data_IF_599969446771
#
_entry.id   IF_599969446771
#
_cell.length_a   1.000
_cell.length_b   1.000
_cell.length_c   1.000
_cell.angle_alpha   90.00
_cell.angle_beta   90.00
_cell.angle_gamma   90.00
#
_symmetry.space_group_name_H-M   'P 1'
#
loop_
_entity.id
_entity.type
_entity.pdbx_description
1 polymer ?
#
# COMPACT_ATOMS: atom_id res chain seq x y z
N UNK A 1 -12.36 -1.36 -8.65
CA UNK A 1 -13.33 -2.03 -9.70
C UNK A 1 -15.14 -1.42 -10.03
N UNK A 2 -14.93 -0.64 -11.12
CA UNK A 2 -15.86 0.84 -11.04
C UNK A 2 -17.30 -0.26 -12.29
N UNK A 3 -18.30 -0.14 -10.88
CA UNK A 3 -19.71 -0.97 -11.73
C UNK A 3 -20.57 0.39 -12.20
N UNK A 4 -20.99 0.14 -13.32
CA UNK A 4 -21.77 0.85 -14.37
C UNK A 4 -22.94 0.40 -14.20
N UNK A 5 -24.31 1.45 -14.25
CA UNK A 5 -25.49 1.17 -14.46
C UNK A 5 -25.59 0.53 -15.66
N UNK A 6 -26.43 -0.03 -15.28
CA UNK A 6 -26.78 -0.84 -17.10
C UNK A 6 -28.28 0.35 -17.36
N UNK A 7 -28.86 0.80 -16.49
CA UNK A 7 -29.85 1.64 -16.67
C UNK A 7 -29.79 3.22 -17.38
N UNK A 8 -28.36 3.47 -17.90
CA UNK A 8 -27.79 4.30 -18.27
C UNK A 8 -28.51 4.85 -19.52
N UNK A 9 -28.96 5.99 -19.92
CA UNK A 9 -29.12 6.88 -21.58
C UNK A 9 -27.94 6.66 -22.30
N UNK A 10 -28.28 6.78 -23.15
CA UNK A 10 -27.21 6.87 -24.36
C UNK A 10 -26.62 7.96 -24.16
N UNK A 11 -27.15 9.28 -23.99
CA UNK A 11 -26.51 10.63 -24.01
C UNK A 11 -25.55 10.54 -22.21
N UNK A 12 -26.14 10.00 -21.37
CA UNK A 12 -25.17 9.98 -20.31
C UNK A 12 -24.22 9.06 -20.25
N UNK A 13 -23.84 8.13 -21.25
CA UNK A 13 -23.06 6.88 -21.50
C UNK A 13 -22.03 7.50 -22.33
N UNK A 14 -22.24 8.42 -23.24
CA UNK A 14 -21.33 9.05 -24.19
C UNK A 14 -20.99 10.21 -23.03
N UNK A 15 -21.65 10.92 -22.14
CA UNK A 15 -20.72 11.68 -21.44
C UNK A 15 -20.13 11.12 -20.19
N UNK A 16 -20.38 9.93 -20.05
CA UNK A 16 -19.83 9.26 -18.96
C UNK A 16 -18.10 8.70 -19.13
N UNK A 17 -17.93 8.11 -20.70
CA UNK A 17 -17.29 7.66 -21.52
C UNK A 17 -15.74 9.03 -21.58
N UNK A 18 -16.68 9.72 -22.34
CA UNK A 18 -15.81 11.02 -22.03
C UNK A 18 -14.85 11.85 -20.84
N UNK A 19 -15.96 11.72 -19.80
CA UNK A 19 -15.38 11.88 -18.51
C UNK A 19 -14.26 10.98 -17.73
N UNK A 20 -14.48 9.79 -18.02
CA UNK A 20 -13.27 8.81 -17.85
C UNK A 20 -12.34 8.66 -18.30
N UNK A 21 -12.30 8.95 -19.76
CA UNK A 21 -10.87 9.11 -20.62
C UNK A 21 -10.42 10.45 -20.42
N UNK A 22 -10.68 11.53 -20.17
CA UNK A 22 -10.56 12.70 -19.69
C UNK A 22 -9.74 12.63 -18.01
N UNK A 23 -10.13 11.97 -17.14
CA UNK A 23 -9.53 11.47 -16.42
C UNK A 23 -8.85 10.41 -15.80
N UNK A 24 -8.51 10.03 -17.26
CA UNK A 24 -8.17 8.36 -16.50
C UNK A 24 -6.69 7.89 -15.55
N UNK A 25 -6.33 8.99 -15.30
CA UNK A 25 -5.18 9.36 -14.62
C UNK A 25 -5.75 9.04 -13.51
N UNK A 26 -6.70 9.78 -12.94
CA UNK A 26 -7.34 9.82 -11.42
C UNK A 26 -7.76 8.58 -10.98
N UNK A 27 -8.27 7.89 -11.86
CA UNK A 27 -8.76 6.33 -11.46
C UNK A 27 -7.73 5.18 -11.89
N UNK A 28 -7.14 4.43 -10.68
CA UNK A 28 -5.99 3.22 -11.33
C UNK A 28 -6.97 2.17 -11.91
N UNK A 29 -7.21 2.28 -13.04
CA UNK A 29 -7.37 1.81 -13.60
C UNK A 29 -6.67 0.26 -13.93
N UNK A 30 -5.48 0.16 -13.86
CA UNK A 30 -4.81 -0.71 -13.36
C UNK A 30 -3.71 -0.60 -12.21
N UNK A 31 -3.06 -1.84 -11.81
CA UNK A 31 -2.24 -1.45 -10.68
C UNK A 31 -1.07 -0.72 -10.73
N UNK A 32 -0.49 -0.71 -11.88
CA UNK A 32 0.44 0.78 -12.56
C UNK A 32 0.23 1.88 -12.69
N UNK A 33 -1.27 1.95 -12.87
CA UNK A 33 -1.77 3.29 -12.98
C UNK A 33 -1.83 4.36 -11.47
N UNK A 34 -2.02 3.29 -10.65
CA UNK A 34 -1.94 3.85 -9.00
C UNK A 34 -0.67 4.79 -9.12
N UNK A 35 -0.93 5.51 -9.24
CA UNK A 35 0.53 6.42 -8.88
C UNK A 35 0.65 6.64 -7.14
N UNK A 36 1.55 6.11 -6.55
CA UNK A 36 1.34 6.18 -4.94
C UNK A 36 1.28 8.35 -4.85
N UNK A 37 1.52 7.82 -3.83
CA UNK A 37 1.85 9.60 -2.98
C UNK A 37 3.34 10.00 -3.20
N UNK A 38 3.85 11.20 -4.04
CA UNK A 38 4.83 11.10 -3.53
C UNK A 38 5.61 11.65 -2.32
N UNK A 39 6.87 11.06 -2.04
CA UNK A 39 7.70 11.40 -0.84
C UNK A 39 7.63 12.51 -0.39
N UNK A 40 8.00 13.41 -1.44
CA UNK A 40 7.90 15.03 -1.05
C UNK A 40 7.20 15.43 -0.43
N UNK A 41 5.63 15.12 -0.71
CA UNK A 41 4.57 15.20 -0.73
C UNK A 41 4.05 14.81 0.99
N UNK A 42 4.40 13.89 1.13
CA UNK A 42 4.02 13.34 2.59
C UNK A 42 4.66 12.13 2.54
N UNK A 43 5.50 12.02 3.74
CA UNK A 43 5.88 10.53 4.36
C UNK A 43 5.47 10.28 5.78
N UNK A 44 5.26 8.71 5.73
CA UNK A 44 4.97 8.79 7.45
C UNK A 44 6.08 8.52 8.30
N UNK A 45 5.63 8.62 9.30
CA UNK A 45 6.82 8.09 10.63
C UNK A 45 6.57 7.71 11.39
N UNK A 46 7.57 6.82 11.86
CA UNK A 46 6.98 5.74 13.24
C UNK A 46 7.62 6.35 14.03
N UNK A 47 6.80 7.06 15.21
CA UNK A 47 7.35 7.24 16.17
C UNK A 47 6.95 6.11 17.94
N UNK A 48 8.38 5.66 18.23
CA UNK A 48 8.62 5.02 19.13
C UNK A 48 8.64 5.32 20.53
N UNK A 49 8.13 5.25 21.70
CA UNK A 49 8.96 5.88 23.30
C UNK A 49 10.42 5.99 23.69
N UNK A 50 10.90 6.48 23.78
CA UNK A 50 12.24 6.51 24.36
C UNK A 50 12.47 4.98 24.92
N UNK A 51 13.71 4.48 24.70
CA UNK A 51 14.38 3.07 25.29
C UNK A 51 13.49 1.69 24.93
N UNK A 52 12.18 2.00 24.01
CA UNK A 52 11.85 0.90 22.93
C UNK A 52 12.39 -0.20 22.50
N UNK A 53 12.41 -1.85 22.87
CA UNK A 53 13.44 -2.45 22.87
C UNK A 53 12.80 -3.36 21.40
N UNK A 54 13.61 -3.63 20.33
CA UNK A 54 12.77 -4.31 18.70
C UNK A 54 12.49 -5.69 19.73
N UNK A 55 10.87 -6.15 19.21
CA UNK A 55 10.30 -7.42 19.95
C UNK A 55 10.77 -8.10 18.50
N UNK A 56 11.35 -9.51 18.76
CA UNK A 56 11.02 -10.58 17.75
C UNK A 56 10.01 -11.75 18.16
N UNK A 57 8.92 -11.79 17.62
CA UNK A 57 7.69 -12.39 17.72
C UNK A 57 7.94 -13.91 17.18
N UNK A 58 8.06 -15.00 17.67
CA UNK A 58 8.29 -15.99 17.13
C UNK A 58 7.02 -16.63 15.82
N UNK A 59 8.03 -17.10 14.78
CA UNK A 59 7.18 -17.48 13.28
C UNK A 59 6.47 -18.63 13.48
N UNK A 60 4.84 -17.87 13.02
CA UNK A 60 3.74 -18.85 12.62
C UNK A 60 4.19 -20.01 11.78
N UNK A 61 3.89 -21.13 12.11
CA UNK A 61 3.80 -22.07 11.54
C UNK A 61 2.95 -22.42 10.18
N UNK A 62 3.34 -21.96 9.08
CA UNK A 62 2.42 -22.33 8.15
C UNK A 62 2.17 -23.93 7.29
N UNK A 63 1.19 -23.91 7.16
CA UNK A 63 0.70 -25.44 5.93
C UNK A 63 1.91 -24.84 5.00
N UNK A 64 2.63 -26.28 4.53
CA UNK A 64 2.79 -26.06 3.38
C UNK A 64 2.26 -25.71 1.59
N UNK A 65 0.59 -25.92 1.95
CA UNK A 65 -0.10 -25.43 0.90
C UNK A 65 -0.45 -23.86 0.61
N UNK A 66 -0.76 -23.11 2.37
CA UNK A 66 -0.75 -21.92 2.68
C UNK A 66 1.14 -21.14 2.17
N UNK A 67 2.27 -21.76 2.54
CA UNK A 67 3.13 -21.22 2.28
C UNK A 67 3.94 -20.77 1.03
N UNK A 68 3.34 -21.55 0.12
CA UNK A 68 3.34 -20.90 -1.54
C UNK A 68 2.38 -20.02 -2.04
N UNK A 69 0.94 -20.15 -1.24
CA UNK A 69 -0.06 -18.59 -1.81
C UNK A 69 0.85 -17.54 -0.82
N UNK A 70 1.34 -17.65 0.06
CA UNK A 70 1.61 -16.30 0.76
C UNK A 70 3.13 -16.07 0.28
N UNK A 71 3.93 -16.92 -0.21
CA UNK A 71 5.08 -16.36 -1.17
C UNK A 71 4.32 -15.64 -2.08
N UNK A 72 3.46 -16.09 -3.02
CA UNK A 72 3.13 -15.14 -3.73
C UNK A 72 2.63 -13.73 -3.63
N UNK A 73 1.58 -14.03 -2.65
CA UNK A 73 0.98 -12.60 -1.94
C UNK A 73 2.27 -11.72 -1.80
N UNK A 74 3.09 -12.11 -0.73
CA UNK A 74 3.91 -11.24 -0.32
C UNK A 74 5.21 -10.87 -1.40
N UNK A 75 5.12 -11.45 -2.86
CA UNK A 75 5.89 -10.64 -4.12
C UNK A 75 5.04 -10.05 -4.66
N UNK A 76 3.64 -10.00 -4.59
CA UNK A 76 3.13 -9.02 -5.50
C UNK A 76 2.86 -7.73 -4.18
N UNK A 77 2.93 -7.92 -2.88
CA UNK A 77 2.44 -7.19 -2.16
C UNK A 77 3.84 -5.91 -2.43
N UNK A 78 5.25 -6.97 -2.36
CA UNK A 78 6.68 -6.11 -2.71
C UNK A 78 6.42 -5.58 -3.95
N UNK A 79 6.05 -5.83 -5.34
CA UNK A 79 6.48 -5.57 -6.38
C UNK A 79 5.05 -4.19 -6.91
N UNK A 80 4.05 -4.76 -5.77
CA UNK A 80 2.74 -3.78 -6.15
C UNK A 80 2.93 -2.28 -5.32
N UNK A 81 3.36 -2.22 -4.16
CA UNK A 81 2.86 -0.96 -3.72
C UNK A 81 1.77 -0.36 -3.80
N UNK A 82 1.41 -1.10 -3.23
CA UNK A 82 -0.53 -1.03 -3.03
C UNK A 82 -0.54 -0.06 -1.82
N UNK A 83 0.14 0.35 -1.16
CA UNK A 83 0.69 1.50 -0.62
C UNK A 83 1.20 2.40 -0.22
N UNK A 84 -0.29 3.45 -0.76
CA UNK A 84 0.08 4.95 -1.60
C UNK A 84 1.29 5.92 -0.47
N UNK A 85 1.18 5.88 0.56
CA UNK A 85 2.40 7.07 1.40
C UNK A 85 3.72 6.23 1.47
N UNK A 86 4.96 6.79 1.70
CA UNK A 86 6.23 6.27 1.61
C UNK A 86 6.87 6.55 3.43
N UNK A 87 7.43 4.98 3.86
CA UNK A 87 7.52 5.34 5.23
C UNK A 87 9.00 6.14 4.97
N UNK A 88 9.45 7.22 6.11
CA UNK A 88 10.74 7.45 5.84
C UNK A 88 11.79 6.69 6.00
N UNK A 89 13.04 7.16 5.27
CA UNK A 89 13.72 5.64 5.30
C UNK A 89 14.39 5.29 6.80
N UNK A 90 15.13 6.75 7.42
CA UNK A 90 15.09 6.04 9.11
C UNK A 90 14.20 4.88 9.68
N UNK A 91 12.46 5.03 9.04
CA UNK A 91 12.15 4.85 9.59
C UNK A 91 11.14 2.68 8.76
N UNK A 92 11.90 2.67 7.83
CA UNK A 92 11.60 1.51 7.28
C UNK A 92 11.99 0.27 8.51
N UNK A 93 13.14 -0.16 8.78
CA UNK A 93 13.86 -1.26 9.91
C UNK A 93 12.70 -1.43 10.96
N UNK A 94 11.50 -0.31 10.78
CA UNK A 94 10.71 -0.32 12.40
C UNK A 94 10.14 -1.50 11.77
N UNK A 95 9.51 -1.54 10.59
CA UNK A 95 8.65 -2.02 10.07
C UNK A 95 8.69 -3.43 9.47
N UNK A 96 9.96 -4.08 10.04
CA UNK A 96 10.72 -5.39 9.95
C UNK A 96 9.85 -6.56 10.34
N UNK A 97 9.60 -7.56 9.45
CA UNK A 97 9.15 -8.12 9.54
C UNK A 97 9.70 -9.74 9.03
N UNK A 98 9.46 -11.01 9.79
CA UNK A 98 10.02 -12.46 9.52
C UNK A 98 9.43 -13.17 8.93
N UNK A 99 9.54 -14.01 7.90
CA UNK A 99 8.69 -14.97 7.35
C UNK A 99 9.90 -16.56 6.69
N UNK A 100 9.34 -17.32 6.53
CA UNK A 100 10.09 -18.52 6.30
C UNK A 100 10.79 -18.64 5.39
N UNK A 101 10.77 -17.38 4.71
CA UNK A 101 11.53 -16.84 2.94
C UNK A 101 12.72 -15.91 3.34
N UNK A 102 12.73 -15.21 4.74
CA UNK A 102 13.58 -14.23 4.79
C UNK A 102 12.89 -13.17 5.52
N UNK A 103 13.96 -11.95 5.84
CA UNK A 103 13.64 -10.96 7.01
C UNK A 103 13.28 -9.47 5.50
N UNK A 104 12.02 -8.86 5.96
CA UNK A 104 11.95 -7.79 4.77
C UNK A 104 11.45 -6.69 5.92
N UNK A 105 11.32 -5.51 5.11
CA UNK A 105 11.01 -4.36 5.70
C UNK A 105 10.01 -3.22 4.61
N UNK A 106 8.51 -2.88 5.20
CA UNK A 106 8.16 -2.35 4.25
C UNK A 106 8.65 -0.67 4.09
N UNK A 107 8.66 -0.74 2.54
CA UNK A 107 8.78 0.95 2.21
C UNK A 107 7.96 2.30 2.08
N UNK A 108 6.96 1.85 2.03
CA UNK A 108 5.39 2.23 2.41
C UNK A 108 4.88 1.45 3.20
N UNK A 109 3.37 2.58 3.68
CA UNK A 109 2.56 2.27 5.06
C UNK A 109 2.30 0.72 5.16
N UNK A 110 2.48 0.06 6.07
CA UNK A 110 1.13 -1.57 5.87
C UNK A 110 0.47 -1.14 6.60
N UNK A 111 -0.63 -2.05 6.27
CA UNK A 111 -2.33 -2.09 7.30
C UNK A 111 -1.72 -2.60 8.47
N UNK A 112 -2.64 -1.88 9.40
CA UNK A 112 -2.44 -2.71 10.71
C UNK A 112 -1.35 -1.83 11.99
N UNK A 113 -0.58 -0.93 11.16
CA UNK A 113 0.34 0.61 11.74
C UNK A 113 -0.83 1.24 12.78
N UNK A 114 -0.78 1.30 14.31
CA UNK A 114 -1.38 1.99 14.96
C UNK A 114 -1.60 3.51 14.86
N UNK A 115 -0.58 3.90 14.42
CA UNK A 115 -0.43 4.92 13.85
C UNK A 115 -0.64 5.33 12.45
N UNK A 116 -1.47 4.58 11.87
CA UNK A 116 -1.29 4.73 10.09
C UNK A 116 -2.27 6.44 9.59
N UNK A 117 -2.64 6.80 10.95
CA UNK A 117 -3.19 8.49 10.21
C UNK A 117 -2.60 9.66 11.44
N UNK A 118 -1.12 9.46 11.73
CA UNK A 118 0.03 10.00 11.95
C UNK A 118 0.76 10.14 10.89
N UNK A 119 0.22 10.76 9.24
CA UNK A 119 0.94 11.34 8.38
C UNK A 119 1.66 12.50 8.53
N UNK A 120 2.17 13.02 8.42
CA UNK A 120 2.88 14.61 7.93
C UNK A 120 3.05 14.81 6.69
N UNK A 121 2.67 15.80 6.80
CA UNK A 121 2.60 16.15 4.99
C UNK A 121 3.83 17.24 4.85
N UNK A 122 4.32 17.09 3.98
CA UNK A 122 5.50 18.01 4.03
C UNK A 122 5.49 19.45 3.22
N UNK A 123 4.91 20.32 3.39
CA UNK A 123 4.84 21.78 3.15
C UNK A 123 5.76 21.97 2.12
N UNK A 124 5.72 22.19 0.61
CA UNK A 124 6.91 23.02 -0.13
C UNK A 124 7.04 24.28 0.62
#
# INVERSE_FOLDING_TARGET
MAIISSKLSKEHDERLVTLLREHHTAIGWTFANIKGISPAMCMHRIFLEDNTKPSREPQIRLNPTLKEVVMKEILKLLDAGYYQIAIAQEDQEKTTFTCPFGTFTFRRMPSGLSNALGVRLMNP
#
